data_IF_204430849387
#
_entry.id   IF_204430849387
#
_cell.length_a   1.000
_cell.length_b   1.000
_cell.length_c   1.000
_cell.angle_alpha   90.00
_cell.angle_beta   90.00
_cell.angle_gamma   90.00
#
_symmetry.space_group_name_H-M   'P 1'
#
loop_
_entity.id
_entity.type
_entity.pdbx_description
1 polymer ?
#
# COMPACT_ATOMS: atom_id res chain seq x y z
N UNK A 1 -12.00 10.32 17.29
CA UNK A 1 -12.43 9.81 15.56
C UNK A 1 -10.83 10.31 15.03
N UNK A 2 -10.06 10.84 15.38
CA UNK A 2 -8.70 11.62 14.89
C UNK A 2 -7.27 10.51 15.26
N UNK A 3 -7.51 9.15 15.70
CA UNK A 3 -6.57 8.30 15.67
C UNK A 3 -7.26 7.38 14.24
N UNK A 4 -8.13 7.65 14.23
CA UNK A 4 -8.75 6.26 12.79
C UNK A 4 -7.95 6.87 11.75
N UNK A 5 -8.31 8.33 11.57
CA UNK A 5 -7.80 9.24 10.38
C UNK A 5 -6.47 8.92 10.29
N UNK A 6 -5.63 9.26 11.75
CA UNK A 6 -4.19 9.15 10.71
C UNK A 6 -3.45 7.50 10.76
N UNK A 7 -4.28 6.33 11.40
CA UNK A 7 -3.64 5.28 11.26
C UNK A 7 -4.04 4.87 9.47
N UNK A 8 -4.81 5.44 8.99
CA UNK A 8 -5.45 5.58 7.33
C UNK A 8 -4.19 6.08 6.47
N UNK A 9 -4.24 7.45 6.86
CA UNK A 9 -2.95 8.05 5.97
C UNK A 9 -1.59 7.34 6.32
N UNK A 10 -1.26 6.53 7.03
CA UNK A 10 -0.10 5.47 7.20
C UNK A 10 -0.42 4.79 6.44
N UNK A 11 -1.34 4.15 6.64
CA UNK A 11 -1.15 2.75 5.26
C UNK A 11 -1.31 3.08 4.29
N UNK A 12 -2.16 4.25 3.53
CA UNK A 12 -1.63 4.54 2.21
C UNK A 12 -0.27 5.18 2.08
N UNK A 13 0.15 5.75 2.73
CA UNK A 13 1.64 6.41 2.90
C UNK A 13 2.65 4.78 2.68
N UNK A 14 2.40 4.14 3.42
CA UNK A 14 3.07 3.00 3.28
C UNK A 14 3.02 1.64 2.19
N UNK A 15 1.68 1.87 1.60
CA UNK A 15 1.63 0.69 0.30
C UNK A 15 1.83 1.63 -0.40
N UNK A 16 1.63 3.32 -1.12
CA UNK A 16 2.94 3.82 -1.88
C UNK A 16 4.03 3.74 -1.37
N UNK A 17 4.97 3.76 -0.80
CA UNK A 17 6.38 3.58 -0.60
C UNK A 17 6.58 2.12 -0.48
N UNK A 18 5.66 1.48 -0.58
CA UNK A 18 6.12 -0.47 -1.07
C UNK A 18 6.24 -0.44 -2.30
N UNK A 19 4.77 0.32 -3.50
CA UNK A 19 5.18 0.24 -4.67
C UNK A 19 6.03 1.08 -5.28
N UNK A 20 6.58 2.06 -4.47
CA UNK A 20 7.73 2.51 -5.18
C UNK A 20 9.02 2.00 -5.27
N UNK A 21 8.82 1.55 -4.09
CA UNK A 21 10.72 0.47 -3.44
C UNK A 21 10.34 -0.83 -5.00
N UNK A 22 9.25 -1.14 -5.04
CA UNK A 22 9.67 -1.95 -5.88
C UNK A 22 9.56 -1.54 -7.21
N UNK A 23 9.20 -0.36 -7.92
CA UNK A 23 9.26 0.17 -9.14
C UNK A 23 10.79 0.79 -9.27
N UNK A 24 11.51 1.15 -8.34
CA UNK A 24 12.92 1.53 -8.32
C UNK A 24 14.05 0.42 -8.05
N UNK A 25 13.83 -0.69 -7.98
CA UNK A 25 14.28 -1.52 -7.70
C UNK A 25 15.15 -1.81 -9.42
N UNK A 26 16.29 -2.09 -9.26
CA UNK A 26 16.89 -1.81 -10.69
C UNK A 26 16.97 -2.98 -11.21
N UNK A 27 16.41 -2.88 -12.54
CA UNK A 27 16.21 -4.12 -13.91
C UNK A 27 16.53 -5.56 -13.22
N UNK A 28 15.71 -6.45 -13.29
CA UNK A 28 16.02 -7.93 -13.29
C UNK A 28 17.67 -8.57 -13.66
N UNK A 29 18.07 -7.53 -15.18
CA UNK A 29 18.98 -8.09 -15.44
C UNK A 29 20.44 -8.25 -14.65
N UNK A 30 20.61 -7.72 -13.41
CA UNK A 30 21.59 -7.61 -12.40
C UNK A 30 21.30 -8.48 -11.00
N UNK A 31 19.70 -8.55 -10.83
CA UNK A 31 19.27 -8.94 -9.78
C UNK A 31 19.05 -10.30 -9.37
N UNK A 32 19.12 -10.82 -8.36
CA UNK A 32 18.73 -12.31 -8.05
C UNK A 32 17.18 -12.74 -8.28
N UNK A 33 17.03 -13.57 -8.91
CA UNK A 33 15.35 -13.96 -9.41
C UNK A 33 14.54 -13.69 -7.45
N UNK A 34 15.27 -14.32 -6.41
CA UNK A 34 14.27 -13.81 -5.38
C UNK A 34 13.85 -12.44 -5.20
N UNK A 35 14.37 -11.71 -6.01
CA UNK A 35 14.57 -9.78 -5.87
C UNK A 35 13.00 -10.05 -7.04
N UNK A 36 13.02 -10.57 -7.52
CA UNK A 36 12.12 -10.29 -8.75
C UNK A 36 10.77 -10.48 -8.39
N UNK A 37 10.73 -11.94 -7.91
CA UNK A 37 9.90 -12.49 -6.87
C UNK A 37 9.39 -11.22 -5.04
N UNK A 38 10.09 -10.76 -4.36
CA UNK A 38 10.14 -10.00 -3.41
C UNK A 38 9.57 -8.24 -4.53
N UNK A 39 10.16 -7.96 -5.35
CA UNK A 39 9.08 -7.08 -5.96
C UNK A 39 7.55 -7.48 -6.20
N UNK A 40 7.49 -7.96 -7.47
CA UNK A 40 6.24 -8.60 -7.19
C UNK A 40 4.89 -8.71 -6.34
N UNK A 41 5.72 -9.19 -4.84
CA UNK A 41 4.65 -9.44 -3.41
C UNK A 41 4.77 -8.35 -2.95
N UNK A 42 5.93 -7.10 -3.41
CA UNK A 42 6.12 -5.69 -2.78
C UNK A 42 4.75 -5.01 -3.01
N UNK A 43 4.35 -5.03 -4.37
CA UNK A 43 3.53 -4.50 -5.43
C UNK A 43 1.90 -5.48 -5.38
N UNK A 44 1.98 -6.10 -4.97
CA UNK A 44 0.56 -6.77 -4.40
C UNK A 44 0.11 -5.97 -3.13
N UNK A 45 1.44 -6.75 -2.43
CA UNK A 45 0.85 -6.20 -0.89
C UNK A 45 1.09 -4.71 -0.63
N UNK A 46 1.31 -3.61 -1.55
CA UNK A 46 0.97 -2.47 -1.55
C UNK A 46 -0.23 -1.71 -2.19
N UNK A 47 -0.62 -2.63 -3.21
CA UNK A 47 -2.18 -2.96 -3.73
C UNK A 47 -3.17 -3.17 -3.08
N UNK A 48 -3.04 -4.20 -2.32
CA UNK A 48 -3.96 -4.38 -1.51
C UNK A 48 -4.02 -3.46 -0.04
N UNK A 49 -2.84 -3.19 0.24
CA UNK A 49 -2.54 -1.87 1.61
C UNK A 49 -3.84 -0.62 1.46
N UNK A 50 -3.48 -0.49 0.01
CA UNK A 50 -3.75 1.77 -0.74
C UNK A 50 -5.56 1.39 -0.92
N UNK A 51 -6.08 -0.68 -1.45
CA UNK A 51 -7.55 -0.45 -1.26
C UNK A 51 -7.89 -0.93 -0.28
N UNK A 52 -7.24 -1.55 0.84
CA UNK A 52 -8.27 -1.53 2.68
C UNK A 52 -8.44 -0.08 3.26
N UNK A 53 -7.55 0.85 2.67
CA UNK A 53 -7.45 2.13 3.16
C UNK A 53 -8.86 2.85 2.65
N UNK A 54 -8.45 2.55 1.31
CA UNK A 54 -9.76 3.40 0.57
C UNK A 54 -11.17 2.70 1.15
N UNK A 55 -11.37 1.64 0.82
CA UNK A 55 -12.47 0.69 1.79
C UNK A 55 -12.83 1.07 2.92
N UNK A 56 -11.76 0.71 4.43
CA UNK A 56 -12.29 1.93 5.07
C UNK A 56 -12.41 3.26 5.68
N UNK A 57 -12.25 4.04 4.34
CA UNK A 57 -12.37 5.14 4.57
C UNK A 57 -14.21 5.56 3.49
N UNK A 58 -14.50 4.23 3.06
CA UNK A 58 -16.26 5.03 2.47
C UNK A 58 -16.53 4.87 3.65
N UNK A 59 -16.45 3.48 4.43
CA UNK A 59 -16.85 2.70 5.83
C UNK A 59 -17.19 4.16 6.92
N UNK A 60 -16.29 4.48 6.73
CA UNK A 60 -16.56 5.44 7.76
C UNK A 60 -17.01 6.83 7.62
N UNK A 61 -16.94 7.20 6.20
CA UNK A 61 -17.81 8.08 6.11
C UNK A 61 -18.97 8.60 5.38
N UNK A 62 -19.24 7.08 5.32
CA UNK A 62 -20.47 6.35 4.93
C UNK A 62 -21.12 6.96 6.71
N UNK A 63 -20.82 6.36 8.09
CA UNK A 63 -21.36 6.40 9.26
C UNK A 63 -21.68 7.56 9.84
N UNK A 64 -20.89 8.63 9.31
CA UNK A 64 -20.93 9.68 9.23
C UNK A 64 -22.09 10.85 9.33
N UNK A 65 -22.65 10.25 8.01
CA UNK A 65 -23.82 11.00 7.43
C UNK A 65 -25.22 10.14 8.32
N UNK A 66 -25.46 9.25 8.59
CA UNK A 66 -26.09 9.07 9.80
C UNK A 66 -26.39 9.64 11.19
#
# INVERSE_FOLDING_TARGET
MERNSLLMVILLFLGVVCVIIAGLSPGQDIAPEWVGILQYFLIILGVILITAAIIFRQIMNSKSKR
#
